data_IF_360022272557
#
_entry.id   IF_360022272557
#
_cell.length_a   1.000
_cell.length_b   1.000
_cell.length_c   1.000
_cell.angle_alpha   90.00
_cell.angle_beta   90.00
_cell.angle_gamma   90.00
#
_symmetry.space_group_name_H-M   'P 1'
#
loop_
_entity.id
_entity.type
_entity.pdbx_description
1 polymer ?
#
# COMPACT_ATOMS: atom_id res chain seq x y z
N UNK A 1 -22.65 12.80 36.40
CA UNK A 1 -22.79 11.16 35.21
C UNK A 1 -22.77 11.74 33.67
N UNK A 2 -23.75 13.05 33.79
CA UNK A 2 -24.03 13.70 31.91
C UNK A 2 -22.66 13.80 31.62
N UNK A 3 -21.94 13.85 32.13
CA UNK A 3 -19.96 14.64 31.49
C UNK A 3 -19.36 13.65 31.29
N UNK A 4 -19.96 12.31 31.93
CA UNK A 4 -19.30 11.11 31.64
C UNK A 4 -20.00 10.19 30.16
N UNK A 5 -21.38 10.46 30.27
CA UNK A 5 -22.01 9.83 29.34
C UNK A 5 -21.21 10.91 27.70
N UNK A 6 -21.55 12.08 27.55
CA UNK A 6 -21.09 13.28 26.38
C UNK A 6 -19.76 12.41 25.90
N UNK A 7 -18.51 11.98 27.09
CA UNK A 7 -17.56 11.34 27.11
C UNK A 7 -17.22 10.29 26.09
N UNK A 8 -18.11 9.47 26.63
CA UNK A 8 -18.46 7.94 26.38
C UNK A 8 -19.05 8.06 24.52
N UNK A 9 -20.05 8.79 24.39
CA UNK A 9 -20.67 9.29 23.54
C UNK A 9 -19.56 9.83 22.04
N UNK A 10 -18.42 10.62 22.30
CA UNK A 10 -17.55 11.32 21.86
C UNK A 10 -16.37 9.82 21.38
N UNK A 11 -16.19 9.62 22.47
CA UNK A 11 -14.70 8.38 22.36
C UNK A 11 -15.43 7.17 20.95
N UNK A 12 -17.04 6.98 21.01
CA UNK A 12 -17.71 5.75 20.52
C UNK A 12 -17.54 6.65 19.41
N UNK A 13 -18.00 7.79 19.18
CA UNK A 13 -17.79 8.20 17.45
C UNK A 13 -16.54 8.11 16.63
N UNK A 14 -15.45 9.06 17.88
CA UNK A 14 -14.17 8.71 17.32
C UNK A 14 -13.89 6.96 16.90
N UNK A 15 -13.82 5.81 17.46
CA UNK A 15 -13.99 5.35 17.19
C UNK A 15 -14.46 4.30 16.27
N UNK A 16 -15.67 4.47 15.79
CA UNK A 16 -16.33 4.19 15.23
C UNK A 16 -16.25 5.50 13.60
N UNK A 17 -15.95 6.40 13.41
CA UNK A 17 -14.82 7.19 12.39
C UNK A 17 -13.54 6.57 11.86
N UNK A 18 -12.54 5.98 12.93
CA UNK A 18 -11.36 5.52 12.81
C UNK A 18 -11.43 4.12 12.07
N UNK A 19 -12.64 3.49 12.70
CA UNK A 19 -13.19 1.94 11.92
C UNK A 19 -13.64 2.06 10.73
N UNK A 20 -14.48 2.83 10.12
CA UNK A 20 -14.66 3.03 8.78
C UNK A 20 -13.96 3.90 8.20
N UNK A 21 -12.82 4.54 8.48
CA UNK A 21 -11.38 4.68 7.84
C UNK A 21 -10.67 3.44 7.30
N UNK A 22 -10.76 2.38 8.14
CA UNK A 22 -10.05 1.53 8.37
C UNK A 22 -10.18 0.27 7.04
N UNK A 23 -12.20 0.33 6.82
CA UNK A 23 -12.57 -0.18 6.47
C UNK A 23 -12.91 0.35 5.22
N UNK A 24 -13.13 1.21 5.19
CA UNK A 24 -12.19 2.21 3.41
C UNK A 24 -10.87 1.80 3.02
N UNK A 25 -10.19 2.15 3.39
CA UNK A 25 -8.41 1.35 3.24
C UNK A 25 -8.66 0.51 2.84
N UNK A 26 -9.11 -0.64 3.51
CA UNK A 26 -9.13 -2.17 3.15
C UNK A 26 -10.00 -2.24 1.82
N UNK A 27 -11.14 -1.83 1.51
CA UNK A 27 -11.64 -1.81 0.42
C UNK A 27 -10.88 -1.38 -0.60
N UNK A 28 -10.64 0.28 -0.52
CA UNK A 28 -9.41 0.56 -1.67
C UNK A 28 -8.47 -0.33 -1.94
N UNK A 29 -7.58 -1.18 -1.14
CA UNK A 29 -6.78 -2.09 -1.39
C UNK A 29 -7.33 -3.32 -2.12
N UNK A 30 -8.58 -3.89 -1.96
CA UNK A 30 -9.12 -5.04 -2.80
C UNK A 30 -9.54 -4.51 -4.12
N UNK A 31 -10.03 -3.02 -4.14
CA UNK A 31 -10.09 -2.52 -5.89
C UNK A 31 -8.82 -2.66 -6.50
N UNK A 32 -7.56 -2.91 -5.99
CA UNK A 32 -6.20 -3.02 -7.09
C UNK A 32 -6.22 -4.34 -7.56
N UNK A 33 -6.85 -5.21 -6.87
CA UNK A 33 -6.84 -6.75 -6.98
C UNK A 33 -7.01 -6.78 -8.24
N UNK A 34 -6.23 -7.64 -9.16
CA UNK A 34 -6.89 -8.02 -10.29
C UNK A 34 -6.37 -7.28 -11.95
N UNK A 35 -6.22 -5.94 -11.12
CA UNK A 35 -5.85 -5.29 -12.42
C UNK A 35 -4.15 -6.16 -13.08
N UNK A 36 -4.14 -5.69 -14.60
CA UNK A 36 -2.96 -6.27 -15.02
C UNK A 36 -1.90 -5.08 -15.30
N UNK A 37 -0.53 -5.23 -14.81
CA UNK A 37 0.45 -5.22 -14.69
C UNK A 37 1.61 -5.65 -15.47
N UNK A 38 1.61 -6.21 -16.73
CA UNK A 38 2.98 -6.39 -17.08
C UNK A 38 4.41 -6.01 -17.79
N UNK A 39 4.05 -4.61 -17.60
CA UNK A 39 5.13 -3.40 -17.65
C UNK A 39 5.98 -3.73 -16.89
N UNK A 40 6.65 -4.48 -15.56
CA UNK A 40 7.59 -4.87 -15.24
C UNK A 40 8.15 -6.48 -14.91
N UNK A 41 7.68 -7.10 -15.85
CA UNK A 41 7.61 -8.66 -15.45
C UNK A 41 6.24 -9.13 -14.89
N UNK A 42 5.73 -10.38 -14.92
CA UNK A 42 5.04 -11.28 -14.46
C UNK A 42 4.82 -11.33 -13.00
N UNK A 43 5.58 -12.00 -12.17
CA UNK A 43 6.13 -11.99 -10.69
C UNK A 43 7.34 -11.19 -10.44
N UNK A 44 6.35 -10.14 -9.84
CA UNK A 44 7.44 -8.55 -9.46
C UNK A 44 6.73 -8.00 -8.11
N UNK A 45 7.12 -7.54 -7.39
CA UNK A 45 6.52 -6.84 -6.03
C UNK A 45 7.03 -4.87 -6.78
N UNK A 46 6.02 -4.14 -6.75
CA UNK A 46 6.01 -2.85 -7.60
C UNK A 46 6.17 -2.46 -6.53
N UNK A 47 6.74 -1.03 -5.66
CA UNK A 47 6.92 0.19 -4.58
C UNK A 47 6.95 1.28 -5.02
N UNK A 48 5.91 1.82 -5.04
CA UNK A 48 5.71 3.37 -5.43
C UNK A 48 5.62 3.96 -4.44
N UNK A 49 7.03 5.27 -4.51
CA UNK A 49 7.64 6.14 -4.01
C UNK A 49 7.79 7.33 -4.38
N UNK A 50 7.56 8.48 -3.45
CA UNK A 50 8.13 9.56 -3.68
C UNK A 50 9.49 10.17 -2.91
N UNK A 51 10.73 10.99 -3.30
CA UNK A 51 11.60 11.15 -3.01
C UNK A 51 10.97 12.30 -1.72
N UNK A 52 10.55 13.04 -1.84
CA UNK A 52 10.12 14.29 -0.42
C UNK A 52 8.92 13.31 0.04
N UNK A 53 9.10 12.30 0.31
CA UNK A 53 7.55 11.20 1.14
C UNK A 53 8.38 10.78 2.76
N UNK A 54 8.02 11.01 3.79
CA UNK A 54 8.53 11.39 5.63
C UNK A 54 8.48 9.74 5.65
N UNK A 55 6.95 9.40 4.91
CA UNK A 55 6.83 8.12 5.54
C UNK A 55 7.66 6.96 4.81
N UNK A 56 8.30 7.32 3.60
CA UNK A 56 8.55 6.16 2.75
C UNK A 56 10.36 6.03 2.87
N UNK A 57 11.11 7.14 3.97
CA UNK A 57 11.70 6.73 4.45
C UNK A 57 11.72 5.36 5.78
N UNK A 58 11.03 5.29 5.69
CA UNK A 58 10.93 4.12 7.11
C UNK A 58 10.62 2.68 6.14
N UNK A 59 10.15 2.92 4.74
CA UNK A 59 9.95 1.85 4.26
C UNK A 59 11.02 1.27 3.00
N UNK A 60 11.44 2.32 2.84
CA UNK A 60 13.14 2.06 2.09
C UNK A 60 13.95 0.90 2.49
N UNK A 61 14.09 1.10 3.56
CA UNK A 61 15.04 -0.43 4.15
C UNK A 61 14.65 -1.59 4.34
N UNK A 62 13.43 -1.42 3.73
CA UNK A 62 12.49 -2.61 4.11
C UNK A 62 12.46 -2.82 2.64
N UNK A 63 12.51 -2.22 1.57
CA UNK A 63 11.96 -2.52 0.40
C UNK A 63 13.55 -2.91 -0.50
N UNK A 64 14.91 -2.59 0.50
CA UNK A 64 16.38 -2.43 0.18
C UNK A 64 16.32 -4.32 1.04
N UNK A 65 15.76 -4.49 1.60
CA UNK A 65 16.12 -5.94 2.58
C UNK A 65 15.43 -7.14 1.16
N UNK A 66 13.85 -6.72 0.44
CA UNK A 66 13.13 -7.42 -0.16
C UNK A 66 13.69 -7.66 -1.20
N UNK A 67 14.21 -6.62 -2.00
CA UNK A 67 15.00 -6.66 -3.81
C UNK A 67 16.09 -8.09 -2.93
N UNK A 68 16.49 -7.72 -2.35
CA UNK A 68 17.57 -9.19 -2.09
C UNK A 68 17.09 -10.61 -2.21
N UNK A 69 16.23 -11.49 -1.87
CA UNK A 69 14.95 -12.17 -2.22
C UNK A 69 14.16 -12.43 -3.27
N UNK A 70 13.60 -11.23 -4.05
CA UNK A 70 12.69 -11.09 -4.74
C UNK A 70 13.05 -9.80 -6.07
N UNK A 71 12.57 -10.44 -6.83
CA UNK A 71 11.84 -9.46 -8.01
C UNK A 71 11.55 -7.85 -7.39
N UNK A 72 11.84 -6.75 -7.23
CA UNK A 72 11.21 -5.16 -6.96
C UNK A 72 11.54 -4.32 -7.81
N UNK A 73 10.25 -3.93 -7.86
CA UNK A 73 10.54 -2.50 -8.85
C UNK A 73 10.38 -1.53 -8.40
N UNK A 74 11.02 -0.45 -8.03
CA UNK A 74 10.81 0.80 -7.51
C UNK A 74 10.01 1.89 -8.44
N UNK A 75 8.95 2.30 -7.96
CA UNK A 75 8.42 3.10 -9.21
C UNK A 75 8.15 4.79 -8.69
N UNK A 76 8.87 5.98 -8.70
CA UNK A 76 8.58 7.73 -8.36
C UNK A 76 7.45 8.32 -9.14
N UNK A 77 6.42 8.51 -8.26
CA UNK A 77 5.49 8.64 -8.28
C UNK A 77 5.65 10.62 -8.50
N UNK A 78 6.56 11.05 -8.25
CA UNK A 78 7.08 12.57 -8.75
C UNK A 78 7.68 13.13 -10.10
N UNK A 79 7.78 11.74 -10.85
CA UNK A 79 7.66 11.84 -12.27
C UNK A 79 6.17 11.65 -13.19
N UNK A 80 6.33 11.56 -14.35
CA UNK A 80 5.26 12.12 -15.09
C UNK A 80 5.09 10.42 -15.26
N UNK A 81 5.90 9.80 -15.97
CA UNK A 81 5.96 8.33 -15.59
C UNK A 81 5.02 7.26 -15.00
N UNK A 82 6.00 7.94 -13.52
CA UNK A 82 5.83 6.68 -12.68
C UNK A 82 4.40 7.11 -11.61
N UNK A 83 3.82 8.59 -11.85
CA UNK A 83 2.48 8.98 -11.75
C UNK A 83 1.19 8.32 -13.01
N UNK A 84 1.82 8.29 -14.47
CA UNK A 84 0.74 7.94 -14.95
C UNK A 84 0.71 6.23 -14.50
N UNK A 85 1.36 5.48 -14.71
CA UNK A 85 1.48 4.17 -13.53
C UNK A 85 0.87 3.93 -12.61
N UNK A 86 0.90 4.84 -11.82
CA UNK A 86 0.65 4.43 -10.02
C UNK A 86 -1.30 4.95 -10.82
N UNK A 87 -1.63 6.03 -11.13
CA UNK A 87 -2.77 6.45 -12.02
C UNK A 87 -3.59 5.02 -12.47
N UNK A 88 -2.96 4.40 -13.10
CA UNK A 88 -3.88 3.03 -13.96
C UNK A 88 -3.66 2.09 -13.33
N UNK A 89 -3.24 1.83 -12.38
CA UNK A 89 -3.40 1.44 -10.90
C UNK A 89 -4.38 1.74 -10.36
N UNK A 90 -4.47 3.20 -9.77
CA UNK A 90 -5.59 3.65 -8.81
C UNK A 90 -4.73 3.57 -7.09
N UNK A 91 -3.45 3.88 -7.84
CA UNK A 91 -2.37 4.04 -6.26
C UNK A 91 -2.57 5.58 -5.84
N UNK A 92 -3.04 5.78 -5.01
CA UNK A 92 -3.22 6.92 -4.59
C UNK A 92 -2.72 7.84 -3.88
N UNK A 93 -1.77 6.98 -3.08
CA UNK A 93 -0.62 7.58 -2.10
C UNK A 93 0.56 6.60 -1.88
N UNK A 94 1.38 7.50 -1.39
CA UNK A 94 3.15 6.55 -1.21
C UNK A 94 3.06 6.59 0.20
N UNK A 95 4.00 5.24 0.57
CA UNK A 95 4.26 4.69 -0.06
C UNK A 95 2.88 3.58 -0.43
N UNK A 96 2.96 2.93 -1.46
CA UNK A 96 2.11 1.92 -1.77
C UNK A 96 3.35 0.80 -2.55
N UNK A 97 2.97 -0.48 -1.57
CA UNK A 97 3.82 -2.07 -2.28
C UNK A 97 2.59 -2.62 -2.91
N UNK A 98 2.68 -3.13 -3.91
CA UNK A 98 1.74 -3.96 -5.34
C UNK A 98 2.60 -5.55 -5.56
N UNK A 99 1.84 -6.44 -5.53
CA UNK A 99 2.85 -7.61 -5.79
C UNK A 99 1.62 -8.14 -6.61
N UNK A 100 2.73 -8.18 -7.50
CA UNK A 100 2.27 -8.92 -8.95
C UNK A 100 2.49 -10.62 -9.17
N UNK A 101 1.48 -11.40 -9.85
CA UNK A 101 1.78 -12.47 -9.72
C UNK A 101 0.88 -12.77 -11.35
N UNK A 102 1.50 -14.01 -12.06
CA UNK A 102 1.26 -13.90 -12.86
C UNK A 102 0.60 -13.06 -13.96
N UNK A 103 1.54 -11.89 -14.03
CA UNK A 103 0.79 -10.35 -14.81
C UNK A 103 -0.48 -9.40 -14.26
N UNK A 104 -1.02 -9.75 -12.76
CA UNK A 104 -1.77 -9.50 -12.33
C UNK A 104 -1.57 -9.03 -10.75
N UNK A 105 -1.86 -7.86 -10.40
CA UNK A 105 -2.03 -7.47 -9.03
C UNK A 105 -2.83 -8.23 -8.00
N UNK A 106 -1.83 -9.38 -7.38
CA UNK A 106 -2.48 -10.00 -6.05
C UNK A 106 -2.87 -9.63 -4.99
N UNK A 107 -1.85 -8.84 -4.21
CA UNK A 107 -2.28 -7.87 -3.24
C UNK A 107 -1.45 -6.67 -2.89
N UNK A 108 -2.16 -6.00 -2.91
CA UNK A 108 -1.88 -4.46 -3.12
C UNK A 108 -1.39 -4.07 -0.96
N UNK A 109 -0.50 -3.34 -0.54
CA UNK A 109 -0.60 -2.79 0.75
C UNK A 109 -0.14 -0.94 0.86
N UNK A 110 -0.86 -0.92 1.56
CA UNK A 110 -1.19 1.14 1.63
C UNK A 110 -0.30 1.31 3.31
N UNK A 111 0.46 1.84 2.70
CA UNK A 111 1.35 2.37 3.83
C UNK A 111 2.31 1.60 4.18
N UNK A 112 3.28 1.82 5.46
CA UNK A 112 4.23 0.89 5.99
C UNK A 112 3.99 -0.99 6.53
N UNK A 113 4.84 -1.58 5.49
CA UNK A 113 4.81 -3.30 6.08
C UNK A 113 5.97 -3.45 6.17
N UNK A 114 6.32 -5.09 7.32
CA UNK A 114 7.15 -5.17 7.22
C UNK A 114 7.53 -5.99 6.34
N UNK A 115 8.98 -6.23 5.85
CA UNK A 115 9.42 -7.57 4.23
C UNK A 115 8.66 -8.76 4.44
N UNK A 116 8.35 -9.30 5.82
CA UNK A 116 7.90 -10.46 5.95
C UNK A 116 6.19 -11.04 5.52
N UNK A 117 5.37 -10.12 5.93
CA UNK A 117 4.40 -9.25 5.04
C UNK A 117 3.75 -9.43 3.93
N UNK A 118 5.10 -9.03 3.19
CA UNK A 118 5.04 -9.16 1.71
C UNK A 118 5.46 -9.90 1.37
N UNK A 119 6.95 -10.69 1.47
CA UNK A 119 7.20 -12.03 1.20
C UNK A 119 6.27 -13.37 1.36
N UNK A 120 5.49 -13.64 2.18
CA UNK A 120 3.98 -14.06 2.36
C UNK A 120 3.19 -14.53 0.85
N UNK A 121 3.16 -13.26 0.75
CA UNK A 121 2.19 -13.02 -0.45
C UNK A 121 2.79 -13.12 -1.89
N UNK A 122 4.32 -12.91 -1.60
CA UNK A 122 4.54 -13.47 -2.99
C UNK A 122 5.33 -15.18 -3.06
N UNK A 123 5.30 -15.38 -1.84
CA UNK A 123 5.13 -17.33 -1.95
C UNK A 123 3.91 -17.93 -2.15
N UNK A 124 2.68 -17.36 -1.75
CA UNK A 124 1.68 -18.00 -1.65
C UNK A 124 1.31 -17.91 -3.06
#
# INVERSE_FOLDING_TARGET
>A
MELLNIFLIAVAGVMLLMLSVQLFARWRAKKLVGKELTKFGRNVVVYFYSPNCGACHRMNPVIDELSKKVKVKKVDVSNREGLQVASQLGVLGTPTTVVVKDGKVKKAFLGFKKAENILQEVKA
#
